data_IF_460061107446
#
_entry.id   IF_460061107446
#
_cell.length_a   1.000
_cell.length_b   1.000
_cell.length_c   1.000
_cell.angle_alpha   90.00
_cell.angle_beta   90.00
_cell.angle_gamma   90.00
#
_symmetry.space_group_name_H-M   'P 1'
#
loop_
_entity.id
_entity.type
_entity.pdbx_description
1 polymer ?
#
# COMPACT_ATOMS: atom_id res chain seq x y z
N UNK A 1 -5.04 -49.36 -8.17
CA UNK A 1 -4.28 -47.94 -8.64
C UNK A 1 -5.34 -47.61 -9.38
N UNK A 2 -5.67 -46.45 -8.97
CA UNK A 2 -6.69 -45.61 -9.90
C UNK A 2 -6.27 -44.79 -10.70
N UNK A 3 -5.44 -44.79 -11.83
CA UNK A 3 -5.26 -43.17 -12.53
C UNK A 3 -6.45 -42.10 -12.74
N UNK A 4 -6.23 -41.51 -12.06
CA UNK A 4 -6.76 -40.01 -12.30
C UNK A 4 -6.68 -39.45 -13.95
N UNK A 5 -7.44 -39.04 -14.84
CA UNK A 5 -7.47 -38.56 -15.89
C UNK A 5 -7.59 -37.04 -15.96
N UNK A 6 -6.51 -36.37 -15.82
CA UNK A 6 -6.83 -34.88 -15.67
C UNK A 6 -7.98 -34.33 -17.05
N UNK A 7 -8.68 -33.10 -16.89
CA UNK A 7 -9.68 -32.62 -18.12
C UNK A 7 -8.63 -31.87 -18.90
N UNK A 8 -8.71 -31.95 -19.76
CA UNK A 8 -7.81 -30.66 -20.69
C UNK A 8 -8.54 -29.61 -20.66
N UNK A 9 -7.31 -28.48 -20.88
CA UNK A 9 -7.38 -27.00 -20.83
C UNK A 9 -8.36 -26.38 -21.36
N UNK A 10 -9.74 -25.70 -20.72
CA UNK A 10 -10.77 -25.15 -21.45
C UNK A 10 -9.90 -24.04 -22.31
N UNK A 11 -10.61 -24.04 -23.83
CA UNK A 11 -10.31 -22.96 -24.77
C UNK A 11 -10.73 -21.56 -24.42
N UNK A 12 -10.27 -20.58 -24.06
CA UNK A 12 -10.96 -19.75 -24.51
C UNK A 12 -11.61 -18.95 -25.49
N UNK A 13 -12.46 -18.71 -25.53
CA UNK A 13 -14.04 -18.02 -26.12
C UNK A 13 -13.28 -17.12 -27.05
N UNK A 14 -12.91 -17.36 -28.36
CA UNK A 14 -12.58 -16.18 -29.27
C UNK A 14 -13.57 -15.75 -29.80
N UNK A 15 -13.85 -14.15 -29.27
CA UNK A 15 -15.30 -13.51 -29.80
C UNK A 15 -14.82 -12.74 -31.10
N UNK A 16 -15.04 -13.71 -31.91
CA UNK A 16 -15.50 -12.71 -33.53
C UNK A 16 -15.81 -11.69 -33.40
N UNK A 17 -15.16 -10.34 -33.89
CA UNK A 17 -15.89 -9.17 -34.23
C UNK A 17 -16.91 -9.23 -35.68
N UNK A 18 -17.90 -8.46 -35.79
CA UNK A 18 -18.90 -8.52 -36.54
C UNK A 18 -18.48 -7.94 -37.71
N UNK A 19 -18.73 -8.45 -38.96
CA UNK A 19 -18.42 -8.24 -39.88
C UNK A 19 -18.49 -6.01 -40.89
N UNK A 20 -17.62 -5.99 -41.28
CA UNK A 20 -17.86 -4.59 -41.48
C UNK A 20 -17.37 -3.35 -40.07
N UNK A 21 -16.94 -3.80 -39.41
CA UNK A 21 -16.19 -2.73 -38.18
C UNK A 21 -14.82 -2.60 -38.37
N UNK A 22 -14.42 -0.94 -39.16
CA UNK A 22 -13.52 -0.57 -39.00
C UNK A 22 -12.17 -1.20 -38.08
N UNK A 23 -11.55 -1.56 -38.29
CA UNK A 23 -10.27 -1.83 -37.30
C UNK A 23 -9.91 -0.68 -36.80
N UNK A 24 -10.46 -0.56 -35.19
CA UNK A 24 -9.99 0.29 -34.41
C UNK A 24 -8.01 0.82 -34.67
N UNK A 25 -7.70 1.71 -35.08
CA UNK A 25 -6.85 2.13 -35.13
C UNK A 25 -5.32 2.01 -33.86
N UNK A 26 -4.71 0.76 -33.54
CA UNK A 26 -4.45 0.12 -32.26
C UNK A 26 -3.55 1.74 -32.03
N UNK A 27 -3.27 2.41 -30.46
CA UNK A 27 -2.05 3.20 -30.57
C UNK A 27 -1.10 2.14 -30.17
N UNK A 28 -1.05 1.02 -29.98
CA UNK A 28 0.04 -0.10 -29.75
C UNK A 28 -0.25 -0.86 -30.27
N UNK A 29 1.03 -1.38 -31.64
CA UNK A 29 0.61 -2.31 -32.80
C UNK A 29 1.94 -2.88 -32.78
N UNK A 30 2.37 -4.12 -33.83
CA UNK A 30 3.32 -4.85 -34.16
C UNK A 30 4.12 -3.62 -34.32
N UNK A 31 4.12 -2.47 -35.44
CA UNK A 31 5.57 -1.79 -35.28
C UNK A 31 5.84 -0.99 -33.90
N UNK A 32 4.83 -0.63 -32.91
CA UNK A 32 5.50 -0.73 -31.62
C UNK A 32 6.20 -1.33 -30.99
N UNK A 33 5.75 -2.53 -31.47
CA UNK A 33 6.98 -3.84 -31.05
C UNK A 33 8.37 -3.67 -31.28
N UNK A 34 7.74 -3.86 -32.89
CA UNK A 34 9.64 -3.81 -33.63
C UNK A 34 10.53 -2.39 -33.31
N UNK A 35 9.73 -1.35 -32.76
CA UNK A 35 10.10 -0.22 -32.42
C UNK A 35 11.58 -0.01 -31.45
N UNK A 36 10.39 -1.08 -30.09
CA UNK A 36 11.20 -1.92 -28.46
C UNK A 36 12.43 -2.55 -28.84
N UNK A 37 12.13 -3.57 -30.37
CA UNK A 37 13.12 -4.47 -30.14
C UNK A 37 14.47 -3.60 -30.87
N UNK A 38 14.18 -2.21 -31.82
CA UNK A 38 15.03 -2.06 -32.52
C UNK A 38 16.11 -1.49 -31.38
N UNK A 39 14.93 -0.54 -30.55
CA UNK A 39 15.32 0.20 -29.77
C UNK A 39 16.52 -0.26 -28.67
N UNK A 40 16.46 -1.95 -27.90
CA UNK A 40 17.52 -2.67 -27.58
C UNK A 40 18.24 -2.87 -28.40
N UNK A 41 18.23 -3.01 -29.52
CA UNK A 41 19.42 -3.43 -30.37
C UNK A 41 20.06 -2.66 -31.25
N UNK A 42 19.32 -1.24 -30.72
CA UNK A 42 20.92 0.05 -30.95
C UNK A 42 21.91 0.18 -30.27
N UNK A 43 22.58 -0.64 -30.41
CA UNK A 43 24.24 -0.82 -29.17
C UNK A 43 25.69 -0.21 -30.51
N UNK A 44 26.59 0.22 -29.74
CA UNK A 44 27.72 0.73 -30.29
C UNK A 44 28.55 -0.61 -29.92
N UNK A 45 29.46 -1.32 -30.38
CA UNK A 45 30.07 -1.72 -30.05
C UNK A 45 31.61 -1.27 -30.22
N UNK A 46 32.47 -1.12 -29.18
CA UNK A 46 33.16 -0.42 -28.86
C UNK A 46 34.79 -1.28 -29.24
N UNK A 47 35.79 -0.58 -29.62
CA UNK A 47 37.49 -1.41 -29.87
C UNK A 47 37.73 -2.67 -29.03
N UNK A 48 36.99 -1.85 -28.03
CA UNK A 48 37.51 -3.46 -26.69
C UNK A 48 36.66 -4.49 -26.61
N UNK A 49 35.99 -4.63 -27.70
CA UNK A 49 34.60 -5.70 -27.67
C UNK A 49 33.40 -5.57 -27.00
N UNK A 50 33.60 -4.27 -26.31
CA UNK A 50 32.21 -4.38 -25.16
C UNK A 50 31.06 -3.76 -25.96
N UNK A 51 30.04 -3.74 -25.96
CA UNK A 51 28.54 -3.18 -26.24
C UNK A 51 28.54 -2.17 -25.39
N UNK A 52 28.07 -0.50 -25.88
CA UNK A 52 27.70 0.62 -25.42
C UNK A 52 26.15 0.53 -25.87
N UNK A 53 25.40 1.13 -24.83
CA UNK A 53 23.88 1.46 -26.02
C UNK A 53 24.07 3.12 -26.47
N UNK A 54 23.76 3.27 -28.30
CA UNK A 54 23.67 4.16 -28.42
C UNK A 54 22.55 5.26 -28.21
N UNK A 55 22.82 5.81 -27.86
CA UNK A 55 22.00 7.21 -26.57
C UNK A 55 21.20 7.87 -27.79
N UNK A 56 21.71 8.06 -28.90
CA UNK A 56 21.38 8.98 -30.03
C UNK A 56 20.66 8.79 -30.57
N UNK A 57 20.70 7.03 -31.20
CA UNK A 57 19.82 6.44 -31.78
C UNK A 57 18.71 5.77 -30.87
N UNK A 58 18.74 5.33 -29.60
CA UNK A 58 17.58 5.21 -28.60
C UNK A 58 16.94 6.25 -28.35
N UNK A 59 17.31 7.51 -28.59
CA UNK A 59 16.30 8.62 -28.23
C UNK A 59 15.80 9.02 -29.23
N UNK A 60 16.11 8.71 -30.22
CA UNK A 60 15.21 9.14 -31.61
C UNK A 60 14.04 7.72 -31.80
N UNK A 61 14.42 6.56 -32.01
CA UNK A 61 13.28 5.88 -31.72
C UNK A 61 12.21 5.56 -30.76
N UNK A 62 12.51 6.24 -29.48
CA UNK A 62 11.88 6.14 -28.04
C UNK A 62 10.66 7.41 -28.71
N UNK A 63 11.32 8.65 -29.46
CA UNK A 63 10.73 10.22 -29.03
C UNK A 63 9.78 10.09 -30.30
N UNK A 64 9.62 9.22 -31.40
CA UNK A 64 9.17 9.13 -32.52
C UNK A 64 8.30 8.07 -32.70
N UNK A 65 8.55 6.57 -32.05
CA UNK A 65 7.87 5.85 -32.27
C UNK A 65 7.22 5.26 -30.96
N UNK A 66 8.08 5.50 -30.39
CA UNK A 66 7.75 4.20 -28.48
C UNK A 66 6.52 5.35 -27.61
N UNK A 67 7.38 6.58 -27.64
CA UNK A 67 6.66 7.67 -26.55
C UNK A 67 5.17 7.86 -27.04
N UNK A 68 4.73 8.50 -28.29
CA UNK A 68 3.29 7.88 -28.45
C UNK A 68 2.48 7.32 -28.03
N UNK A 69 2.87 5.83 -28.71
CA UNK A 69 2.53 4.79 -27.99
C UNK A 69 2.52 4.72 -26.16
N UNK A 70 3.26 4.71 -25.78
CA UNK A 70 3.29 4.73 -24.21
C UNK A 70 2.14 5.94 -23.75
N UNK A 71 2.59 7.12 -24.06
CA UNK A 71 1.66 7.84 -23.94
C UNK A 71 -0.20 7.80 -23.73
N UNK A 72 -0.10 7.48 -24.78
CA UNK A 72 -1.87 6.65 -24.98
C UNK A 72 -2.02 5.91 -24.69
N UNK A 73 -1.15 4.89 -24.00
CA UNK A 73 -1.65 3.80 -23.24
C UNK A 73 -1.79 4.28 -21.70
N UNK A 74 -1.06 5.12 -21.25
CA UNK A 74 -1.08 5.43 -20.18
C UNK A 74 -2.06 6.33 -19.99
N UNK A 75 -2.24 7.29 -20.93
CA UNK A 75 -3.74 8.20 -20.76
C UNK A 75 -5.27 7.42 -20.93
N UNK A 76 -5.01 5.97 -21.21
CA UNK A 76 -6.06 4.94 -21.47
C UNK A 76 -6.39 4.43 -20.45
N UNK A 77 -4.92 4.52 -19.50
CA UNK A 77 -5.27 3.90 -17.61
C UNK A 77 -5.53 4.51 -16.79
N UNK A 78 -5.38 6.14 -16.82
CA UNK A 78 -5.40 6.94 -16.26
C UNK A 78 -7.37 6.82 -16.41
N UNK A 79 -7.62 7.13 -17.73
CA UNK A 79 -9.20 7.69 -17.58
C UNK A 79 -10.00 6.60 -17.51
N UNK A 80 -9.83 5.00 -17.91
CA UNK A 80 -10.39 3.65 -17.23
C UNK A 80 -10.62 3.42 -16.13
N UNK A 81 -9.29 3.64 -15.75
CA UNK A 81 -9.31 3.47 -13.87
C UNK A 81 -9.48 4.35 -12.92
N UNK A 82 -9.36 5.55 -13.73
CA UNK A 82 -9.79 6.64 -12.29
C UNK A 82 -9.02 6.80 -11.66
N UNK A 83 -7.42 6.95 -11.95
CA UNK A 83 -6.50 7.15 -10.81
C UNK A 83 -6.21 8.75 -10.82
N UNK A 84 -6.38 9.65 -9.66
CA UNK A 84 -6.40 10.34 -9.24
C UNK A 84 -5.04 10.80 -8.26
N UNK A 85 -4.34 11.72 -8.34
CA UNK A 85 -3.37 12.68 -7.42
C UNK A 85 -3.82 13.66 -6.63
N UNK A 86 -3.81 13.63 -5.70
CA UNK A 86 -4.72 14.80 -4.76
C UNK A 86 -3.75 16.23 -5.25
N UNK A 87 -2.41 16.08 -5.35
CA UNK A 87 -1.45 17.28 -5.69
C UNK A 87 -0.98 17.20 -7.08
N UNK A 88 -0.88 16.67 -7.76
CA UNK A 88 -0.42 15.74 -8.98
C UNK A 88 -1.52 16.07 -9.92
N UNK A 89 -1.29 17.11 -11.07
CA UNK A 89 -1.78 16.90 -12.18
C UNK A 89 -1.65 15.65 -13.23
N UNK A 90 -2.87 15.36 -13.92
CA UNK A 90 -3.36 14.52 -14.55
C UNK A 90 -2.12 13.89 -15.69
N UNK A 91 -1.47 15.21 -16.19
CA UNK A 91 -0.37 15.43 -17.04
C UNK A 91 0.97 15.08 -16.24
N UNK A 92 1.36 15.38 -14.78
CA UNK A 92 2.33 15.18 -14.28
C UNK A 92 2.60 13.23 -13.84
N UNK A 93 1.58 13.11 -13.31
CA UNK A 93 1.01 11.63 -13.29
C UNK A 93 1.18 10.71 -14.13
N UNK A 94 0.72 10.78 -15.76
CA UNK A 94 1.02 10.79 -16.89
C UNK A 94 2.71 10.50 -17.23
N UNK A 95 3.94 11.79 -16.98
CA UNK A 95 4.60 11.88 -17.31
C UNK A 95 5.96 11.09 -16.61
N UNK A 96 5.26 10.90 -15.46
CA UNK A 96 6.28 9.90 -14.47
C UNK A 96 5.84 8.61 -14.74
N UNK A 97 4.69 8.32 -15.23
CA UNK A 97 4.72 6.53 -15.40
C UNK A 97 5.43 6.57 -16.46
N UNK A 98 5.43 7.42 -17.94
CA UNK A 98 6.26 7.21 -18.66
C UNK A 98 8.01 7.28 -18.64
N UNK A 99 8.48 8.33 -17.48
CA UNK A 99 9.47 8.20 -17.26
C UNK A 99 9.96 6.76 -16.72
N UNK A 100 8.99 6.45 -15.72
CA UNK A 100 9.29 4.95 -15.34
C UNK A 100 8.99 3.62 -16.25
N UNK A 101 8.39 3.67 -17.57
CA UNK A 101 8.16 2.40 -18.89
C UNK A 101 9.19 2.94 -19.50
N UNK A 102 10.12 3.91 -19.42
CA UNK A 102 11.39 4.56 -20.57
C UNK A 102 12.11 3.63 -19.42
N UNK A 103 12.66 3.41 -18.28
CA UNK A 103 13.30 2.45 -17.32
C UNK A 103 13.46 1.26 -17.59
N UNK A 104 12.17 1.18 -18.03
CA UNK A 104 11.62 -1.00 -17.82
C UNK A 104 11.91 -1.34 -19.26
N UNK A 105 11.77 -0.72 -20.21
CA UNK A 105 11.93 -1.14 -21.74
C UNK A 105 13.18 -1.99 -21.71
N UNK A 106 14.58 -1.77 -21.87
CA UNK A 106 15.31 -2.91 -21.40
C UNK A 106 14.99 -4.14 -20.75
N UNK A 107 14.37 -4.04 -19.89
CA UNK A 107 13.80 -5.30 -19.02
C UNK A 107 13.08 -6.23 -19.36
N UNK A 108 12.16 -5.93 -20.65
CA UNK A 108 11.35 -6.64 -21.25
C UNK A 108 12.17 -7.63 -22.42
N UNK A 109 11.58 -8.59 -22.83
CA UNK A 109 12.43 -9.50 -23.70
C UNK A 109 11.89 -11.07 -24.62
N UNK A 110 11.95 -10.46 -26.05
CA UNK A 110 11.05 -10.64 -26.68
C UNK A 110 11.20 -13.04 -27.05
N UNK A 111 11.80 -13.09 -26.33
CA UNK A 111 12.44 -14.71 -26.12
C UNK A 111 11.11 -15.05 -25.18
N UNK A 112 10.73 -14.19 -24.57
CA UNK A 112 9.77 -14.86 -23.72
C UNK A 112 8.40 -14.74 -24.17
N UNK A 113 8.12 -14.60 -25.38
CA UNK A 113 7.09 -15.34 -25.96
C UNK A 113 6.07 -14.11 -25.60
N UNK A 114 6.09 -12.95 -24.13
CA UNK A 114 4.86 -12.05 -24.46
C UNK A 114 4.94 -11.28 -24.76
N UNK A 115 3.98 -10.53 -25.54
CA UNK A 115 3.38 -9.44 -25.97
C UNK A 115 3.60 -8.34 -25.72
N UNK A 116 4.74 -6.97 -26.13
CA UNK A 116 4.99 -6.23 -25.23
C UNK A 116 3.84 -5.17 -24.73
N UNK A 117 2.77 -5.18 -25.31
CA UNK A 117 1.21 -4.66 -25.18
C UNK A 117 1.20 -5.05 -23.66
N UNK A 118 0.98 -6.60 -23.79
CA UNK A 118 0.32 -7.06 -22.60
C UNK A 118 1.80 -6.62 -21.10
N UNK A 119 2.89 -6.89 -21.30
CA UNK A 119 3.66 -6.69 -20.53
C UNK A 119 3.38 -5.10 -20.04
N UNK A 120 3.94 -4.45 -20.90
CA UNK A 120 3.61 -2.59 -20.75
C UNK A 120 2.47 -2.12 -20.15
N UNK A 121 1.50 -2.97 -20.29
CA UNK A 121 0.02 -2.59 -19.94
C UNK A 121 0.05 -3.15 -18.22
N UNK A 122 0.51 -4.01 -17.74
CA UNK A 122 0.75 -5.12 -16.28
C UNK A 122 1.52 -3.84 -15.65
N UNK A 123 2.75 -3.73 -16.20
CA UNK A 123 3.76 -2.83 -15.51
C UNK A 123 3.34 -1.76 -15.41
N UNK A 124 2.78 -0.74 -16.00
CA UNK A 124 2.15 0.29 -16.15
C UNK A 124 0.63 0.53 -15.23
N UNK A 125 -0.01 -0.56 -15.19
CA UNK A 125 -1.09 -0.27 -14.25
C UNK A 125 -0.45 -0.60 -12.58
N UNK A 126 0.55 -1.46 -12.60
CA UNK A 126 0.24 -1.75 -11.39
C UNK A 126 1.56 -0.63 -10.64
N UNK A 127 2.06 -0.15 -11.25
CA UNK A 127 2.78 1.33 -11.31
C UNK A 127 2.26 2.00 -10.51
N UNK A 128 0.61 3.03 -11.67
CA UNK A 128 0.00 3.54 -11.34
C UNK A 128 -1.00 3.55 -9.68
N UNK A 129 -1.18 2.22 -9.99
CA UNK A 129 -2.14 1.34 -8.83
C UNK A 129 -1.31 1.68 -7.17
N UNK A 130 0.14 1.30 -7.28
CA UNK A 130 0.91 1.79 -6.31
C UNK A 130 1.28 3.14 -5.76
N UNK A 131 1.59 4.16 -6.65
CA UNK A 131 1.43 5.49 -6.88
C UNK A 131 0.19 5.86 -6.05
N UNK A 132 -0.86 5.49 -6.39
CA UNK A 132 -2.38 6.05 -5.98
C UNK A 132 -2.42 5.62 -4.75
N UNK A 133 -1.87 4.62 -4.40
CA UNK A 133 -2.04 4.11 -2.86
C UNK A 133 -1.22 4.92 -2.38
N UNK A 134 0.11 5.20 -2.70
CA UNK A 134 1.21 5.92 -1.91
C UNK A 134 0.19 7.49 -1.39
N UNK A 135 -0.20 8.07 -3.12
CA UNK A 135 -0.55 9.15 -2.79
C UNK A 135 -1.90 9.33 -1.36
N UNK A 136 -3.06 8.17 -1.65
CA UNK A 136 -3.75 8.44 -0.43
C UNK A 136 -3.26 8.09 1.01
N UNK A 137 -2.46 7.36 1.21
CA UNK A 137 -1.83 7.06 2.31
C UNK A 137 -0.71 8.34 2.58
N UNK A 138 -0.61 9.12 2.14
CA UNK A 138 0.08 10.60 2.12
C UNK A 138 -0.76 11.79 3.01
N UNK A 139 -2.10 11.55 2.29
CA UNK A 139 -3.75 12.29 2.89
C UNK A 139 -4.01 11.89 3.96
N UNK A 140 -3.72 10.38 4.47
CA UNK A 140 -4.43 9.68 5.71
C UNK A 140 -3.10 10.18 6.76
N UNK A 141 -1.84 10.35 6.29
CA UNK A 141 -0.87 10.79 7.30
C UNK A 141 -0.65 12.08 7.62
N UNK A 142 -0.46 13.14 6.66
CA UNK A 142 -0.69 14.50 6.79
C UNK A 142 -1.77 15.28 6.28
N UNK A 143 -2.34 15.55 7.36
CA UNK A 143 -3.10 16.54 6.67
C UNK A 143 -2.70 18.59 6.83
N UNK A 144 -2.76 19.15 6.40
CA UNK A 144 -2.44 20.54 5.83
C UNK A 144 -3.36 21.29 6.78
N UNK A 145 -2.91 21.71 7.33
CA UNK A 145 -3.73 23.26 8.26
C UNK A 145 -4.92 24.07 7.29
N UNK A 146 -3.63 24.69 6.51
CA UNK A 146 -4.24 25.08 5.49
C UNK A 146 -5.32 25.17 4.45
N UNK A 147 -5.58 23.31 4.07
CA UNK A 147 -6.61 22.89 3.73
C UNK A 147 -7.82 22.72 4.38
N UNK A 148 -8.51 23.30 5.06
CA UNK A 148 -9.75 22.84 6.00
C UNK A 148 -10.48 21.83 5.18
N UNK A 149 -10.51 21.78 3.98
CA UNK A 149 -11.81 20.98 3.19
C UNK A 149 -11.12 19.40 3.16
N UNK A 150 -9.88 19.53 3.15
CA UNK A 150 -9.06 18.00 3.55
C UNK A 150 -9.19 17.33 4.83
N UNK A 151 -9.49 18.23 6.15
CA UNK A 151 -9.42 17.79 7.07
C UNK A 151 -11.33 17.10 7.23
N UNK A 152 -11.11 15.95 8.06
CA UNK A 152 -12.34 15.11 8.84
C UNK A 152 -13.14 16.40 9.70
N UNK A 153 -14.54 15.81 9.63
CA UNK A 153 -15.13 16.78 10.55
C UNK A 153 -14.33 16.69 12.35
N UNK A 154 -14.04 15.29 12.33
CA UNK A 154 -13.37 15.30 13.79
C UNK A 154 -12.10 15.43 14.27
N UNK A 155 -11.17 15.91 13.24
CA UNK A 155 -10.04 16.75 12.98
C UNK A 155 -10.75 17.93 13.04
N UNK A 156 -11.33 18.68 12.13
CA UNK A 156 -11.82 19.74 12.88
C UNK A 156 -12.53 20.60 13.92
N UNK A 157 -13.36 19.50 14.81
CA UNK A 157 -13.69 19.61 16.30
C UNK A 157 -12.58 19.50 16.99
N UNK A 158 -11.56 18.20 16.94
CA UNK A 158 -10.28 18.36 17.85
C UNK A 158 -9.25 19.34 17.95
N UNK A 159 -9.79 20.10 17.19
CA UNK A 159 -8.48 21.75 16.72
C UNK A 159 -9.80 22.69 17.39
N UNK A 160 -10.60 22.53 17.50
CA UNK A 160 -11.32 23.14 17.82
C UNK A 160 -11.81 23.21 19.65
N UNK A 161 -11.52 22.02 19.95
CA UNK A 161 -11.78 21.75 20.98
C UNK A 161 -10.57 21.90 21.76
N UNK A 162 -9.17 21.95 21.08
CA UNK A 162 -7.88 22.07 21.87
C UNK A 162 -7.68 23.03 22.98
N UNK A 163 -8.17 24.16 22.99
CA UNK A 163 -8.28 25.76 23.62
C UNK A 163 -9.73 25.63 24.49
N UNK A 164 -10.62 24.67 24.35
CA UNK A 164 -11.94 24.57 25.12
C UNK A 164 -11.33 24.31 26.20
N UNK A 165 -11.60 24.56 27.88
CA UNK A 165 -11.55 23.96 29.11
C UNK A 165 -12.70 22.73 29.22
N UNK A 166 -12.13 21.60 29.19
CA UNK A 166 -13.03 20.23 29.26
C UNK A 166 -14.45 20.88 30.29
N UNK A 167 -15.59 20.05 29.98
CA UNK A 167 -16.58 20.21 31.75
C UNK A 167 -16.40 19.60 32.42
N UNK A 168 -16.27 20.00 33.95
CA UNK A 168 -16.42 19.33 35.03
C UNK A 168 -16.98 17.96 34.95
N UNK A 169 -17.89 17.81 34.11
CA UNK A 169 -18.32 16.45 33.76
C UNK A 169 -17.14 15.34 32.69
N UNK A 170 -16.95 15.60 31.84
CA UNK A 170 -15.78 15.17 31.09
C UNK A 170 -14.43 14.75 32.08
N UNK A 171 -14.13 16.14 32.96
CA UNK A 171 -12.87 15.32 33.46
C UNK A 171 -12.95 14.45 35.04
N UNK A 172 -14.05 14.60 35.19
CA UNK A 172 -14.66 13.13 36.48
C UNK A 172 -14.46 12.06 35.48
N UNK A 173 -15.35 12.07 34.46
CA UNK A 173 -15.18 11.12 33.28
C UNK A 173 -13.76 10.47 33.09
N UNK A 174 -13.27 11.20 33.14
CA UNK A 174 -11.50 10.78 32.53
C UNK A 174 -10.74 9.90 33.56
N UNK A 175 -11.11 10.87 34.83
CA UNK A 175 -10.96 10.53 36.50
C UNK A 175 -11.52 8.76 36.27
N UNK A 176 -12.38 8.57 36.73
CA UNK A 176 -12.79 7.57 36.63
C UNK A 176 -12.28 6.15 35.61
N UNK A 177 -12.50 7.01 34.38
CA UNK A 177 -11.49 6.12 33.22
C UNK A 177 -10.82 5.32 33.94
N UNK A 178 -9.26 6.64 34.36
CA UNK A 178 -8.02 5.77 34.74
C UNK A 178 -8.20 5.08 36.25
N UNK A 179 -9.28 5.78 36.78
CA UNK A 179 -9.24 4.84 38.24
C UNK A 179 -9.93 2.90 37.20
N UNK A 180 -10.64 2.87 36.74
CA UNK A 180 -11.14 1.98 36.02
C UNK A 180 -10.11 0.77 35.59
N UNK A 181 -9.11 1.03 34.80
CA UNK A 181 -8.30 1.02 33.77
C UNK A 181 -7.38 0.66 35.19
N UNK A 182 -6.76 0.66 36.65
CA UNK A 182 -5.67 0.24 37.23
C UNK A 182 -6.66 -0.50 38.30
N UNK A 183 -7.94 -0.19 37.90
CA UNK A 183 -8.81 -1.56 39.26
C UNK A 183 -8.67 -2.38 38.12
N UNK A 184 -9.11 -2.43 36.89
CA UNK A 184 -8.65 -3.39 35.95
C UNK A 184 -7.98 -4.25 35.77
N UNK A 185 -6.78 -3.46 35.66
CA UNK A 185 -5.18 -4.04 35.46
C UNK A 185 -5.02 -4.97 37.15
N UNK A 186 -5.27 -4.27 37.82
CA UNK A 186 -4.77 -5.29 39.10
C UNK A 186 -5.61 -6.53 39.07
N UNK A 187 -6.90 -6.41 39.13
CA UNK A 187 -7.47 -7.91 38.80
C UNK A 187 -7.15 -8.91 38.16
N UNK A 188 -6.37 -8.37 36.57
CA UNK A 188 -5.93 -8.94 35.86
C UNK A 188 -4.53 -9.62 36.46
N UNK A 189 -3.69 -9.05 37.48
CA UNK A 189 -2.25 -9.49 37.50
C UNK A 189 -2.81 -10.91 38.98
N UNK A 190 -4.27 -10.43 39.32
CA UNK A 190 -4.83 -11.56 40.63
C UNK A 190 -4.95 -12.80 40.06
N UNK A 191 -5.15 -12.59 38.61
CA UNK A 191 -6.06 -13.64 37.78
C UNK A 191 -4.62 -14.57 36.69
N UNK A 192 -3.27 -13.69 36.90
CA UNK A 192 -2.61 -14.34 35.74
C UNK A 192 -1.76 -15.29 36.23
N UNK A 193 -1.57 -16.67 35.78
CA UNK A 193 -1.06 -17.87 36.52
C UNK A 193 0.15 -17.92 35.93
N UNK A 194 0.98 -17.56 34.84
CA UNK A 194 2.19 -17.77 33.98
C UNK A 194 3.00 -16.02 34.03
N UNK A 195 4.27 -16.49 34.42
CA UNK A 195 5.18 -15.34 34.20
C UNK A 195 5.25 -14.62 32.79
N UNK A 196 4.68 -15.38 31.81
CA UNK A 196 4.87 -14.64 30.91
C UNK A 196 3.50 -13.56 30.60
N UNK A 197 2.43 -13.88 30.99
CA UNK A 197 1.44 -12.99 31.74
C UNK A 197 1.56 -11.96 32.47
N UNK A 198 2.11 -11.84 33.33
CA UNK A 198 2.88 -11.21 34.66
C UNK A 198 3.75 -10.43 33.94
N UNK A 199 4.56 -10.48 33.05
CA UNK A 199 5.42 -9.69 32.36
C UNK A 199 4.72 -9.19 31.08
N UNK A 200 3.49 -9.68 30.53
CA UNK A 200 2.81 -8.82 29.84
C UNK A 200 1.99 -7.81 30.59
N UNK A 201 1.68 -8.45 31.35
CA UNK A 201 0.70 -6.95 32.18
C UNK A 201 1.02 -6.46 32.65
N UNK A 202 2.41 -6.25 33.28
CA UNK A 202 3.74 -5.14 33.36
C UNK A 202 3.45 -4.83 32.89
N UNK A 203 4.04 -5.15 31.54
CA UNK A 203 4.44 -4.02 30.35
C UNK A 203 3.37 -2.94 29.60
N UNK A 204 2.11 -3.63 29.99
CA UNK A 204 0.96 -2.83 29.34
C UNK A 204 0.92 -1.91 30.68
N UNK A 205 1.22 -2.17 31.83
CA UNK A 205 0.67 -1.11 33.00
C UNK A 205 1.92 0.17 32.71
N UNK A 206 2.74 -0.59 32.39
CA UNK A 206 4.13 0.32 32.22
C UNK A 206 3.63 1.65 30.99
N UNK A 207 3.01 1.15 29.88
CA UNK A 207 2.61 1.51 28.68
C UNK A 207 1.39 2.75 29.26
N UNK A 208 0.60 2.54 30.52
CA UNK A 208 -0.89 3.12 30.73
C UNK A 208 -0.17 4.34 32.08
N UNK A 209 0.62 3.74 32.50
CA UNK A 209 0.94 4.77 33.74
C UNK A 209 2.28 5.88 32.68
N UNK A 210 2.44 5.51 31.22
CA UNK A 210 3.27 6.91 30.74
C UNK A 210 2.70 6.98 28.78
N UNK A 211 0.92 6.92 29.37
CA UNK A 211 0.44 7.22 28.29
C UNK A 211 0.60 8.46 27.66
N UNK A 212 0.89 9.79 28.39
CA UNK A 212 0.58 11.08 27.93
C UNK A 212 1.78 11.51 27.60
N UNK A 213 3.48 10.63 27.88
CA UNK A 213 4.33 10.57 27.28
C UNK A 213 5.05 9.91 25.61
N UNK A 214 3.62 8.76 25.19
CA UNK A 214 3.60 7.59 24.13
C UNK A 214 3.34 9.05 22.89
N UNK A 215 4.16 9.17 21.90
CA UNK A 215 3.26 9.73 20.74
C UNK A 215 2.15 9.08 19.59
N UNK A 216 2.60 7.73 19.65
CA UNK A 216 2.06 6.98 18.83
C UNK A 216 1.06 5.72 19.52
N UNK A 217 -0.51 5.80 19.72
CA UNK A 217 -0.87 4.84 20.41
C UNK A 217 -1.78 3.84 19.25
N UNK A 218 -1.27 3.88 17.97
CA UNK A 218 -1.79 3.01 17.31
C UNK A 218 -1.67 1.22 17.56
N UNK A 219 -2.62 0.68 17.35
CA UNK A 219 -2.96 -1.03 17.50
C UNK A 219 -1.83 -2.01 17.11
N UNK A 220 -0.74 -1.55 15.87
CA UNK A 220 0.54 -1.70 15.59
C UNK A 220 1.81 -0.86 16.74
N UNK A 221 1.97 0.26 16.91
CA UNK A 221 2.78 0.48 18.02
C UNK A 221 2.74 -0.32 19.24
N UNK A 222 1.81 0.04 20.17
CA UNK A 222 1.13 -0.55 21.48
C UNK A 222 2.10 -1.80 21.31
N UNK A 223 1.65 -2.78 19.55
CA UNK A 223 1.71 -4.38 19.98
C UNK A 223 3.53 -4.35 20.12
N UNK A 224 4.22 -3.13 19.46
CA UNK A 224 5.58 -3.25 19.18
C UNK A 224 6.53 -2.58 20.83
N UNK A 225 5.71 -2.22 21.29
CA UNK A 225 5.60 -1.58 22.90
C UNK A 225 5.92 -2.44 23.93
N UNK A 226 4.55 -3.21 23.83
CA UNK A 226 4.98 -4.69 24.60
C UNK A 226 5.94 -5.46 24.21
N UNK A 227 5.68 -5.45 23.08
CA UNK A 227 6.89 -7.31 22.78
C UNK A 227 8.33 -6.27 22.79
N UNK A 228 9.32 -5.02 22.90
CA UNK A 228 9.92 -4.71 23.39
C UNK A 228 10.35 -4.52 25.05
N UNK A 229 9.03 -4.32 25.47
CA UNK A 229 9.67 -4.30 27.17
C UNK A 229 9.25 -5.81 27.16
N UNK A 230 8.70 -7.06 26.61
CA UNK A 230 8.58 -7.91 27.44
C UNK A 230 9.82 -9.06 26.58
N UNK A 231 10.41 -8.46 25.72
CA UNK A 231 11.65 -9.32 25.05
C UNK A 231 10.32 -10.65 24.19
N UNK A 232 9.23 -11.07 24.09
CA UNK A 232 9.01 -12.04 23.87
C UNK A 232 8.54 -12.13 22.19
N UNK A 233 8.36 -13.44 21.90
CA UNK A 233 8.37 -13.74 20.19
C UNK A 233 7.14 -13.54 20.41
N UNK A 234 6.61 -12.75 18.86
CA UNK A 234 5.61 -12.55 18.01
C UNK A 234 4.34 -13.71 18.27
N UNK A 235 4.94 -15.03 18.42
CA UNK A 235 3.95 -16.05 18.35
C UNK A 235 3.66 -16.01 20.17
N UNK A 236 4.70 -16.24 21.00
CA UNK A 236 4.37 -16.37 22.47
C UNK A 236 3.20 -14.99 22.62
N UNK A 237 3.85 -13.72 22.48
CA UNK A 237 2.37 -12.82 22.87
C UNK A 237 1.44 -12.98 22.27
N UNK A 238 1.04 -13.47 21.03
CA UNK A 238 -0.22 -13.43 20.48
C UNK A 238 -0.81 -15.24 21.29
N UNK A 239 -0.39 -15.70 21.42
CA UNK A 239 -0.63 -16.75 22.67
C UNK A 239 -1.10 -16.13 24.23
N UNK A 240 -0.05 -15.35 24.69
CA UNK A 240 -0.44 -14.55 26.41
C UNK A 240 -1.69 -13.77 25.95
N UNK A 241 -1.92 -12.72 24.79
CA UNK A 241 -2.57 -11.66 24.95
C UNK A 241 -4.02 -13.11 24.50
N UNK A 242 -4.43 -13.56 24.29
CA UNK A 242 -5.34 -14.56 23.97
C UNK A 242 -5.96 -15.22 24.62
N UNK A 243 -4.92 -15.39 25.70
CA UNK A 243 -5.24 -15.80 27.23
C UNK A 243 -6.26 -14.83 27.93
N UNK A 244 -4.94 -13.65 28.13
CA UNK A 244 -5.42 -12.59 28.51
C UNK A 244 -6.93 -11.41 28.51
N UNK A 245 -7.26 -11.62 27.15
CA UNK A 245 -8.52 -11.56 26.68
C UNK A 245 -9.67 -11.61 26.94
N UNK A 246 -9.03 -13.45 27.51
CA UNK A 246 -10.66 -14.23 27.90
C UNK A 246 -10.58 -13.80 29.81
N UNK A 247 -9.15 -13.99 30.30
CA UNK A 247 -9.85 -13.45 31.58
C UNK A 247 -10.31 -11.92 31.54
N UNK A 248 -10.08 -10.56 31.03
CA UNK A 248 -10.41 -9.51 30.78
C UNK A 248 -11.81 -9.58 30.84
N UNK A 249 -12.40 -10.51 29.76
CA UNK A 249 -13.89 -9.81 29.92
C UNK A 249 -14.81 -10.58 30.72
N UNK A 250 -14.14 -11.36 31.72
CA UNK A 250 -14.59 -11.98 33.24
C UNK A 250 -14.30 -10.61 34.40
N UNK A 251 -13.38 -9.99 33.95
CA UNK A 251 -12.82 -9.25 35.22
C UNK A 251 -13.48 -8.08 34.47
N UNK A 252 -13.95 -7.59 33.29
CA UNK A 252 -14.41 -6.31 32.87
C UNK A 252 -15.81 -6.54 33.19
N UNK A 253 -16.53 -7.92 33.22
CA UNK A 253 -18.19 -8.30 34.16
C UNK A 253 -18.02 -8.34 35.44
N UNK A 254 -17.26 -8.01 36.11
CA UNK A 254 -17.11 -8.03 37.62
C UNK A 254 -16.57 -6.44 38.20
N UNK A 255 -16.03 -6.07 37.31
CA UNK A 255 -15.25 -4.65 37.82
C UNK A 255 -16.40 -3.51 37.18
N UNK A 256 -17.30 -3.90 36.46
CA UNK A 256 -18.38 -2.48 36.22
C UNK A 256 -19.51 -2.97 36.27
N UNK A 257 -20.54 -3.74 37.40
CA UNK A 257 -21.14 -4.27 38.15
C UNK A 257 -21.03 -3.17 39.41
#
# INVERSE_FOLDING_TARGET
MTTQVTPPPQRKKITRRKPGEKSSKYYFDDNTQNAIIRFQEAVIVQADGTTKPDHKARDKIYAVEILPAFSTLIENLINVYGYHAIFESRDDLKNECLEFLYGVIDKWKKDRGSKAFAYFNIVAKHWLTIKSKQAAKIVQNYVSIDNRDALSRQDVQSIEDYNVLPSPEDVLTNQDYAKNLKALLAALQDKAKTDNEKLCLKAIQTIADNIDEIELLSKRAVMTYIREITGLTGKQLSMVLSSLKKQYKVAKEEVLR
#
